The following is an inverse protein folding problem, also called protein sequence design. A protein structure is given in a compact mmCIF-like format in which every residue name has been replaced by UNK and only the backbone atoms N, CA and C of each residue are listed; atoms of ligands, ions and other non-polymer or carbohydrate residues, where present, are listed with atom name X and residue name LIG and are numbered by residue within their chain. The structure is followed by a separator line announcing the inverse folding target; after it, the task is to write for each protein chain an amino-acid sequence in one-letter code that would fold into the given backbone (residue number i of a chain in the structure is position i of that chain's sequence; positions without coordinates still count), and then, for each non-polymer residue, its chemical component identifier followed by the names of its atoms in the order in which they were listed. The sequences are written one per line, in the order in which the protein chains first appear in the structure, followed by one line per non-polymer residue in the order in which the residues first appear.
data_IF_632158297772
#
_entry.id   IF_632158297772
#
_cell.length_a   1.000
_cell.length_b   1.000
_cell.length_c   1.000
_cell.angle_alpha   90.00
_cell.angle_beta   90.00
_cell.angle_gamma   90.00
#
_symmetry.space_group_name_H-M   'P 1'
#
loop_
_entity.id
_entity.type
_entity.pdbx_description
1 polymer ?
#
# COMPACT_ATOMS: atom_id res chain seq x y z
N UNK A 1 45.64 33.52 -50.18
CA UNK A 1 44.42 32.47 -50.14
C UNK A 1 43.15 32.11 -48.76
N UNK A 2 42.30 32.72 -48.65
CA UNK A 2 41.77 32.81 -47.76
C UNK A 2 40.36 32.15 -47.25
N UNK A 3 40.17 30.89 -47.04
CA UNK A 3 39.13 29.93 -46.82
C UNK A 3 38.26 30.50 -45.70
N UNK A 4 37.00 30.62 -46.22
CA UNK A 4 35.70 31.09 -45.88
C UNK A 4 35.33 30.07 -45.06
N UNK A 5 35.44 29.92 -43.83
CA UNK A 5 34.34 28.90 -43.10
C UNK A 5 32.97 29.30 -42.70
N UNK A 6 32.12 28.49 -43.36
CA UNK A 6 30.51 29.13 -43.39
C UNK A 6 30.00 28.34 -41.91
N UNK A 7 29.28 28.76 -41.07
CA UNK A 7 28.60 28.99 -39.80
C UNK A 7 27.32 28.22 -40.52
N UNK A 8 27.30 27.22 -40.02
CA UNK A 8 25.95 26.26 -39.84
C UNK A 8 24.83 27.24 -38.86
N UNK A 9 23.64 26.83 -38.98
CA UNK A 9 22.77 27.89 -38.59
C UNK A 9 22.10 26.55 -37.67
N UNK A 10 21.65 27.04 -36.19
CA UNK A 10 21.25 26.02 -35.50
C UNK A 10 19.67 25.53 -35.61
N UNK A 11 18.83 24.70 -36.27
CA UNK A 11 17.38 24.80 -35.94
C UNK A 11 16.58 25.39 -34.41
N UNK A 12 15.54 26.28 -34.58
CA UNK A 12 14.84 26.37 -33.78
C UNK A 12 14.31 25.37 -32.83
N UNK A 13 14.17 25.37 -31.55
CA UNK A 13 13.51 24.62 -31.07
C UNK A 13 11.92 24.93 -31.33
N UNK A 14 11.26 24.08 -31.33
CA UNK A 14 9.71 23.98 -31.40
C UNK A 14 9.10 23.99 -30.35
N UNK A 15 8.24 24.84 -29.92
CA UNK A 15 7.51 24.42 -28.59
C UNK A 15 6.25 23.48 -28.84
N UNK A 16 7.11 22.83 -28.43
CA UNK A 16 5.41 20.98 -27.91
C UNK A 16 4.45 21.80 -27.38
N UNK A 17 3.79 21.93 -27.82
CA UNK A 17 2.49 21.98 -26.90
C UNK A 17 1.69 20.83 -26.89
N UNK A 18 1.81 20.19 -25.50
CA UNK A 18 1.14 19.05 -24.44
C UNK A 18 -0.12 19.23 -25.07
N UNK A 19 -1.00 18.69 -26.14
CA UNK A 19 -1.92 18.44 -26.08
C UNK A 19 -2.70 17.28 -25.21
N UNK A 20 -3.37 17.98 -24.19
CA UNK A 20 -3.56 16.48 -22.89
C UNK A 20 -4.55 16.10 -23.86
N UNK A 21 -4.52 14.39 -24.06
CA UNK A 21 -5.48 13.29 -24.21
C UNK A 21 -6.98 13.84 -23.54
N UNK A 22 -8.04 14.33 -23.76
CA UNK A 22 -9.26 14.74 -23.14
C UNK A 22 -9.81 13.16 -23.32
N UNK A 23 -9.72 12.53 -22.42
CA UNK A 23 -10.71 10.82 -22.57
C UNK A 23 -12.27 11.42 -22.25
N UNK A 24 -12.87 11.17 -23.13
CA UNK A 24 -14.50 11.40 -23.47
C UNK A 24 -14.87 10.03 -23.28
N UNK A 25 -15.17 9.42 -21.91
CA UNK A 25 -15.64 8.46 -21.65
C UNK A 25 -16.06 8.39 -20.91
N UNK A 26 -17.70 8.78 -20.55
CA UNK A 26 -18.50 8.78 -19.72
C UNK A 26 -19.20 7.23 -19.76
N UNK A 27 -18.31 6.39 -18.70
CA UNK A 27 -19.13 5.33 -17.50
C UNK A 27 -18.88 5.99 -16.70
N UNK A 28 -19.68 6.04 -15.70
CA UNK A 28 -19.94 6.32 -14.41
C UNK A 28 -18.96 4.87 -13.78
N UNK A 29 -17.22 5.11 -13.48
CA UNK A 29 -16.77 4.57 -12.91
C UNK A 29 -17.15 4.16 -11.30
N UNK A 30 -17.78 3.20 -11.10
CA UNK A 30 -18.16 2.40 -10.09
C UNK A 30 -16.94 2.62 -9.03
N UNK A 31 -16.70 3.54 -7.72
CA UNK A 31 -15.59 3.63 -6.90
C UNK A 31 -15.42 2.28 -6.50
N UNK A 32 -14.78 1.52 -6.50
CA UNK A 32 -14.44 0.34 -5.31
C UNK A 32 -13.06 0.65 -4.38
N UNK A 33 -14.09 0.64 -3.27
CA UNK A 33 -13.23 0.75 -2.12
C UNK A 33 -12.73 -0.33 -1.05
N UNK A 34 -11.54 0.10 -0.85
CA UNK A 34 -10.78 -1.09 0.44
C UNK A 34 -10.35 -0.56 1.67
N UNK A 35 -10.23 -1.68 2.40
CA UNK A 35 -9.57 -0.67 3.89
C UNK A 35 -8.33 -1.48 3.89
N UNK A 36 -6.98 -0.86 4.36
CA UNK A 36 -5.82 -1.29 4.73
C UNK A 36 -6.17 -0.81 6.44
N UNK A 37 -6.02 -1.85 7.53
CA UNK A 37 -6.06 -1.76 8.90
C UNK A 37 -4.54 -2.05 9.16
N UNK A 38 -4.32 -0.86 10.61
CA UNK A 38 -3.00 -1.15 11.17
C UNK A 38 -2.66 -1.39 12.39
N UNK A 39 -4.00 -2.16 12.58
CA UNK A 39 -4.08 -2.61 14.42
C UNK A 39 -3.68 -1.39 15.28
N UNK A 40 -4.26 -0.41 14.97
CA UNK A 40 -4.12 0.56 16.24
C UNK A 40 -4.04 0.56 17.70
N UNK A 41 -3.47 0.58 18.49
CA UNK A 41 -3.72 0.87 19.99
C UNK A 41 -3.65 2.57 19.86
N UNK A 42 -5.25 2.46 21.14
CA UNK A 42 -5.03 4.21 21.72
C UNK A 42 -4.88 4.10 22.85
N UNK A 43 -4.41 5.55 23.73
CA UNK A 43 -3.92 6.02 25.01
C UNK A 43 -4.59 5.09 26.02
N UNK A 44 -6.06 4.36 26.10
CA UNK A 44 -7.08 3.68 26.79
C UNK A 44 -6.75 2.19 26.70
N UNK A 45 -6.42 1.65 25.55
CA UNK A 45 -6.37 0.31 25.02
C UNK A 45 -5.30 0.18 25.44
N UNK A 46 -5.26 -1.80 25.23
CA UNK A 46 -4.92 -2.67 25.23
C UNK A 46 -4.13 -3.48 23.65
N UNK A 47 -3.21 -4.38 23.91
CA UNK A 47 -3.10 -4.72 22.68
C UNK A 47 -3.92 -6.04 21.86
N UNK A 48 -4.66 -6.23 22.95
CA UNK A 48 -5.95 -6.99 22.91
C UNK A 48 -7.13 -6.74 22.16
N UNK A 49 -7.08 -5.57 22.53
CA UNK A 49 -8.67 -4.13 21.89
C UNK A 49 -8.10 -4.23 20.68
N UNK A 50 -7.04 -3.48 20.29
CA UNK A 50 -6.42 -3.06 19.28
C UNK A 50 -6.87 -4.40 17.95
N UNK A 51 -6.38 -5.61 18.59
CA UNK A 51 -6.54 -6.74 17.53
C UNK A 51 -8.06 -6.86 17.52
N UNK A 52 -8.90 -7.05 18.60
CA UNK A 52 -10.49 -6.89 18.77
C UNK A 52 -10.89 -6.18 17.61
N UNK A 53 -10.83 -4.83 18.08
CA UNK A 53 -11.28 -3.99 16.71
C UNK A 53 -10.56 -4.02 15.69
N UNK A 54 -9.83 -4.97 14.60
CA UNK A 54 -9.08 -5.04 13.72
C UNK A 54 -10.31 -6.19 13.24
N UNK A 55 -10.63 -7.33 13.90
CA UNK A 55 -11.32 -8.29 13.73
C UNK A 55 -13.11 -7.64 13.46
N UNK A 56 -13.52 -6.71 14.48
CA UNK A 56 -14.80 -6.51 14.51
C UNK A 56 -14.64 -5.57 13.18
N UNK A 57 -13.92 -4.81 12.81
CA UNK A 57 -14.09 -3.72 11.88
C UNK A 57 -14.06 -4.63 10.46
N UNK A 58 -12.85 -5.60 9.82
CA UNK A 58 -13.07 -6.52 9.14
C UNK A 58 -14.48 -7.31 9.10
N UNK A 59 -15.53 -7.63 9.48
CA UNK A 59 -16.49 -8.54 9.99
C UNK A 59 -17.47 -7.19 9.16
N UNK A 60 -17.60 -5.99 9.81
CA UNK A 60 -17.89 -5.01 9.60
C UNK A 60 -18.02 -4.64 7.80
N UNK A 61 -16.72 -4.88 7.10
CA UNK A 61 -16.37 -4.01 5.81
C UNK A 61 -17.01 -5.25 4.95
N UNK A 62 -16.81 -6.20 5.49
CA UNK A 62 -17.68 -7.52 5.08
C UNK A 62 -19.25 -7.04 4.58
N UNK A 63 -19.80 -6.67 5.59
CA UNK A 63 -21.10 -6.58 5.27
C UNK A 63 -21.63 -5.72 5.12
N UNK A 64 -20.61 -3.88 4.95
CA UNK A 64 -20.46 -2.75 3.58
C UNK A 64 -20.21 -3.23 2.96
N UNK A 65 -20.01 -4.33 2.49
CA UNK A 65 -19.63 -4.43 0.74
C UNK A 65 -18.04 -3.59 0.78
N UNK A 66 -17.23 -3.35 1.10
CA UNK A 66 -16.08 -3.10 0.46
C UNK A 66 -15.04 -4.92 0.26
N UNK A 67 -14.62 -4.38 -0.73
CA UNK A 67 -13.47 -5.06 -1.59
C UNK A 67 -12.76 -5.81 -1.01
N UNK A 68 -12.06 -5.24 -0.28
CA UNK A 68 -10.73 -6.21 0.49
C UNK A 68 -10.42 -5.37 1.69
N UNK A 69 -10.14 -5.76 2.42
CA UNK A 69 -9.53 -5.89 3.45
C UNK A 69 -7.98 -6.38 4.22
N UNK A 70 -7.21 -5.71 3.83
CA UNK A 70 -6.05 -5.47 4.15
C UNK A 70 -5.22 -5.40 5.62
N UNK A 71 -4.31 -6.22 6.51
CA UNK A 71 -3.42 -5.93 7.70
C UNK A 71 -2.12 -5.20 7.00
N UNK A 72 -1.20 -4.36 8.01
CA UNK A 72 -0.06 -4.05 7.35
C UNK A 72 0.95 -4.83 9.10
N UNK A 73 1.86 -4.52 8.65
CA UNK A 73 2.96 -5.67 9.30
C UNK A 73 4.01 -4.25 10.22
N UNK A 74 3.94 -4.67 11.02
CA UNK A 74 4.83 -3.47 11.77
C UNK A 74 5.41 -4.20 12.83
N UNK A 75 6.85 -3.83 13.71
CA UNK A 75 7.69 -4.49 14.27
C UNK A 75 7.99 -3.67 15.49
N UNK A 76 8.01 -4.24 16.84
CA UNK A 76 8.83 -3.37 18.09
C UNK A 76 8.08 -2.30 18.16
N UNK A 77 6.39 -2.01 17.67
CA UNK A 77 5.98 -1.02 18.04
C UNK A 77 4.71 -1.41 19.17
N UNK A 78 4.76 -0.07 20.06
CA UNK A 78 3.28 0.14 20.82
C UNK A 78 2.45 0.84 20.32
N UNK A 79 2.42 0.78 19.28
CA UNK A 79 1.02 1.89 18.98
C UNK A 79 0.21 0.94 17.51
N UNK A 80 0.75 0.08 17.26
CA UNK A 80 0.27 -0.81 16.61
C UNK A 80 0.86 -2.17 16.31
N UNK A 81 0.22 -3.24 16.18
CA UNK A 81 -0.42 -4.85 17.10
C UNK A 81 -0.34 -5.72 15.70
N UNK A 82 0.15 -5.18 14.54
CA UNK A 82 -0.03 -6.59 13.54
C UNK A 82 1.32 -6.74 12.63
N UNK A 83 1.98 -7.59 13.97
CA UNK A 83 3.37 -8.02 13.90
C UNK A 83 3.16 -9.18 12.41
N UNK A 84 2.94 -10.03 12.78
CA UNK A 84 2.43 -11.24 11.80
C UNK A 84 1.39 -11.25 11.18
N UNK A 85 1.49 -10.36 9.35
CA UNK A 85 -0.02 -10.66 8.87
C UNK A 85 -0.38 -11.91 8.62
N UNK A 86 0.19 -12.64 8.51
CA UNK A 86 -0.05 -13.85 7.91
C UNK A 86 -1.16 -15.12 9.23
N UNK A 87 -0.71 -14.69 10.02
CA UNK A 87 -1.54 -14.93 11.79
C UNK A 87 -2.92 -14.53 11.79
N UNK A 88 -2.76 -13.18 11.56
CA UNK A 88 -4.44 -12.15 11.48
C UNK A 88 -4.98 -12.28 10.54
N UNK A 89 -4.55 -12.64 9.03
CA UNK A 89 -5.00 -13.17 7.90
C UNK A 89 -5.80 -14.73 8.37
N UNK A 90 -4.99 -15.23 8.63
CA UNK A 90 -5.70 -16.92 8.86
C UNK A 90 -7.04 -16.46 9.63
N UNK A 91 -6.83 -15.57 10.82
CA UNK A 91 -7.79 -15.48 11.77
C UNK A 91 -8.87 -14.90 10.86
N UNK A 92 -8.67 -13.84 10.70
CA UNK A 92 -9.40 -13.26 9.81
C UNK A 92 -10.31 -13.71 7.98
N UNK A 93 -10.16 -14.89 7.75
CA UNK A 93 -10.67 -15.42 6.82
C UNK A 93 -11.81 -16.87 7.32
N UNK A 94 -11.53 -16.67 9.11
CA UNK A 94 -12.49 -17.48 9.64
C UNK A 94 -13.30 -16.99 9.99
N UNK A 95 -13.23 -15.78 10.11
CA UNK A 95 -14.41 -14.78 10.48
C UNK A 95 -15.09 -14.00 9.64
N UNK A 96 -14.66 -14.43 8.16
CA UNK A 96 -15.44 -13.67 7.00
C UNK A 96 -15.39 -14.59 5.73
N UNK A 97 -16.63 -14.50 5.00
CA UNK A 97 -17.20 -15.64 4.04
C UNK A 97 -16.73 -14.89 2.65
N UNK A 98 -16.83 -14.06 2.09
CA UNK A 98 -16.51 -13.20 1.06
C UNK A 98 -15.54 -12.19 0.67
N UNK A 99 -15.18 -10.96 1.73
CA UNK A 99 -14.35 -10.24 1.53
C UNK A 99 -13.14 -11.04 1.17
N UNK A 100 -12.03 -10.32 0.18
CA UNK A 100 -11.23 -10.60 0.55
C UNK A 100 -9.70 -10.05 1.47
N UNK A 101 -9.16 -11.30 2.00
CA UNK A 101 -8.02 -10.39 2.95
C UNK A 101 -6.72 -10.92 2.42
N UNK A 102 -5.50 -9.62 3.11
CA UNK A 102 -4.67 -9.21 2.67
C UNK A 102 -3.78 -9.27 3.64
N UNK A 103 -2.43 -8.88 3.07
CA UNK A 103 -1.42 -8.06 3.57
C UNK A 103 -0.95 -6.87 2.75
N UNK A 104 -1.10 -5.56 3.24
CA UNK A 104 -0.47 -4.59 2.95
C UNK A 104 0.50 -3.60 3.92
N UNK A 105 1.78 -4.03 3.79
CA UNK A 105 2.59 -5.54 3.32
C UNK A 105 3.45 -6.28 4.00
N UNK A 106 3.51 -7.58 3.26
CA UNK A 106 4.54 -8.60 4.02
C UNK A 106 5.96 -7.86 3.94
N UNK A 107 7.16 -7.38 5.02
CA UNK A 107 7.88 -6.94 4.56
C UNK A 107 9.71 -7.65 4.22
N UNK A 108 9.16 -8.28 2.75
CA UNK A 108 9.79 -9.29 2.22
C UNK A 108 11.67 -9.49 2.76
N UNK A 109 11.92 -8.09 2.97
CA UNK A 109 13.63 -8.05 2.87
C UNK A 109 13.92 -9.10 4.15
N UNK A 110 12.74 -9.40 5.33
CA UNK A 110 13.01 -9.42 6.53
C UNK A 110 12.96 -11.50 6.68
N UNK A 111 12.32 -12.10 5.43
CA UNK A 111 12.02 -13.25 4.96
C UNK A 111 12.50 -13.91 3.85
N UNK A 112 12.68 -15.51 3.95
CA UNK A 112 12.83 -16.43 3.04
C UNK A 112 11.14 -16.23 1.98
N UNK A 113 11.75 -15.58 0.70
CA UNK A 113 10.63 -16.11 -0.32
C UNK A 113 10.26 -17.08 -0.35
N UNK A 114 10.53 -18.22 -0.09
CA UNK A 114 9.88 -19.35 0.26
C UNK A 114 9.23 -19.74 1.32
N UNK A 115 9.19 -19.23 2.18
CA UNK A 115 8.24 -19.15 3.72
C UNK A 115 7.31 -18.48 3.56
N UNK A 116 7.66 -17.22 3.18
CA UNK A 116 5.96 -16.43 2.80
C UNK A 116 4.96 -17.65 1.46
N UNK A 117 5.69 -18.05 0.86
CA UNK A 117 4.96 -18.42 -0.63
C UNK A 117 4.09 -19.79 0.48
N UNK A 118 4.94 -20.57 1.02
CA UNK A 118 4.24 -21.58 2.04
C UNK A 118 2.70 -20.60 2.37
N UNK A 119 3.44 -20.02 3.79
CA UNK A 119 2.38 -19.19 4.61
C UNK A 119 1.17 -18.97 3.71
N UNK A 120 1.58 -17.75 2.75
CA UNK A 120 0.49 -17.53 1.86
C UNK A 120 -0.40 -18.89 0.88
N UNK A 121 0.06 -19.65 0.39
CA UNK A 121 -0.35 -20.77 -0.16
C UNK A 121 -1.36 -21.89 1.11
N UNK A 122 -0.78 -21.71 2.35
CA UNK A 122 -1.91 -22.26 3.00
C UNK A 122 -3.12 -21.53 3.38
N UNK A 123 -2.64 -19.99 3.60
CA UNK A 123 -3.93 -19.41 3.71
C UNK A 123 -5.08 -19.51 2.41
N UNK A 124 -4.02 -19.51 0.51
CA UNK A 124 -5.06 -19.31 -0.07
C UNK A 124 -6.03 -20.89 -0.47
N UNK A 125 -5.23 -21.81 0.22
CA UNK A 125 -5.91 -23.47 0.24
C UNK A 125 -6.89 -23.23 1.29
N UNK A 126 -7.03 -22.82 2.43
CA UNK A 126 -7.92 -22.31 3.07
C UNK A 126 -9.25 -21.60 2.68
N UNK A 127 -8.89 -20.53 1.80
CA UNK A 127 -10.04 -19.78 1.54
C UNK A 127 -9.63 -19.39 -0.42
N UNK A 128 -9.85 -20.37 -0.83
CA UNK A 128 -9.43 -20.04 -2.49
C UNK A 128 -10.22 -18.85 -2.92
N UNK A 129 -9.66 -18.00 -3.71
CA UNK A 129 -9.80 -16.34 -4.42
C UNK A 129 -9.80 -15.64 -3.37
N UNK A 130 -9.44 -15.41 -2.18
CA UNK A 130 -10.25 -14.46 -1.43
C UNK A 130 -8.80 -14.18 -0.76
N UNK A 131 -7.59 -14.37 -0.94
CA UNK A 131 -6.13 -14.38 -0.24
C UNK A 131 -5.50 -13.05 -1.17
N UNK A 132 -4.71 -11.85 -0.53
CA UNK A 132 -4.28 -10.97 -1.01
C UNK A 132 -2.96 -11.11 -0.38
N UNK A 133 -1.51 -10.58 -1.28
CA UNK A 133 -0.40 -10.67 -0.70
C UNK A 133 0.56 -9.43 -1.30
N UNK A 134 0.24 -8.57 -0.68
CA UNK A 134 0.92 -7.33 -0.65
C UNK A 134 2.44 -7.71 -0.13
N UNK A 135 3.37 -6.64 -1.12
CA UNK A 135 4.48 -7.07 -0.63
C UNK A 135 4.98 -5.10 -0.27
N UNK A 136 5.79 -5.19 0.57
CA UNK A 136 6.27 -3.53 1.25
C UNK A 136 7.77 -3.94 1.22
N UNK A 137 8.77 -2.82 0.91
CA UNK A 137 10.13 -2.57 1.26
C UNK A 137 10.37 -2.50 2.26
N UNK A 138 9.31 -1.56 2.83
CA UNK A 138 10.07 -1.06 4.14
C UNK A 138 10.82 -1.77 5.25
N UNK A 139 10.98 -1.34 6.46
CA UNK A 139 11.55 -1.93 7.50
C UNK A 139 10.51 -2.74 8.32
N UNK A 140 9.69 -2.24 8.18
CA UNK A 140 8.20 -2.39 9.43
C UNK A 140 8.72 -1.77 10.45
N UNK A 141 9.61 -1.41 11.38
CA UNK A 141 9.94 -1.07 12.52
C UNK A 141 10.87 -0.73 12.62
N UNK A 142 11.66 -0.70 13.51
CA UNK A 142 12.99 0.16 14.19
C UNK A 142 14.20 -0.42 13.98
N UNK A 143 15.34 0.12 13.59
CA UNK A 143 16.59 -0.92 13.54
C UNK A 143 16.90 -2.18 14.40
N UNK A 144 16.70 -2.04 15.51
CA UNK A 144 16.86 -3.38 15.91
C UNK A 144 15.85 -4.21 15.88
N UNK A 145 14.42 -4.07 15.65
CA UNK A 145 13.97 -4.83 14.88
C UNK A 145 13.93 -6.04 13.60
N UNK A 146 14.43 -4.78 12.64
CA UNK A 146 15.27 -5.17 11.88
C UNK A 146 16.48 -6.16 11.94
N UNK A 147 17.49 -5.60 12.25
CA UNK A 147 18.66 -6.80 13.05
C UNK A 147 17.90 -8.05 13.68
N UNK A 148 16.43 -7.99 14.49
CA UNK A 148 16.53 -9.38 14.93
C UNK A 148 15.47 -10.21 14.30
N UNK A 149 15.52 -9.80 13.15
CA UNK A 149 14.56 -10.39 11.91
C UNK A 149 15.48 -10.85 10.92
N UNK A 150 16.41 -9.79 10.76
CA UNK A 150 16.86 -10.50 9.50
C UNK A 150 18.59 -11.19 10.28
N UNK A 151 18.47 -11.66 11.44
CA UNK A 151 19.91 -11.57 12.09
C UNK A 151 21.26 -10.66 11.96
N UNK A 152 22.54 -11.17 12.45
CA UNK A 152 23.50 -10.36 12.47
C UNK A 152 24.57 -10.77 11.25
N UNK A 153 24.00 -11.33 10.06
CA UNK A 153 24.20 -11.51 9.16
C UNK A 153 24.07 -10.27 7.68
N UNK A 154 25.05 -10.47 6.72
CA UNK A 154 24.51 -9.20 5.48
C UNK A 154 23.71 -10.04 5.32
N UNK A 155 22.40 -9.36 5.11
CA UNK A 155 21.51 -9.95 3.93
C UNK A 155 21.60 -8.93 2.65
N UNK A 156 21.96 -9.51 1.68
CA UNK A 156 22.84 -8.84 0.70
C UNK A 156 21.76 -9.30 -0.14
N UNK A 157 21.00 -10.00 -0.81
CA UNK A 157 19.91 -10.44 -1.72
C UNK A 157 19.07 -9.40 -1.86
N UNK A 158 19.56 -8.66 -2.90
CA UNK A 158 18.54 -7.44 -3.87
C UNK A 158 16.77 -7.99 -3.76
N UNK A 159 16.07 -7.34 -3.11
CA UNK A 159 14.41 -7.29 -2.90
C UNK A 159 13.84 -7.70 -4.10
N UNK A 160 14.52 -6.89 -5.53
CA UNK A 160 13.84 -7.10 -6.67
C UNK A 160 14.00 -9.21 -7.11
N UNK A 161 14.93 -9.52 -6.46
CA UNK A 161 15.76 -10.81 -6.44
C UNK A 161 14.69 -11.68 -5.82
N UNK A 162 14.55 -11.26 -4.61
CA UNK A 162 13.74 -11.85 -3.28
C UNK A 162 11.97 -11.83 -3.73
N UNK A 163 11.76 -10.94 -4.48
CA UNK A 163 9.90 -10.55 -5.15
C UNK A 163 9.90 -11.46 -6.23
N UNK A 164 10.46 -11.48 -7.20
CA UNK A 164 10.61 -12.53 -8.36
C UNK A 164 10.80 -14.24 -7.90
N UNK A 165 12.02 -14.37 -7.09
CA UNK A 165 11.58 -15.67 -6.27
C UNK A 165 10.10 -15.99 -5.81
N UNK A 166 9.79 -15.41 -5.10
CA UNK A 166 8.68 -15.18 -4.09
C UNK A 166 7.28 -15.98 -5.17
N UNK A 167 7.49 -15.04 -6.59
CA UNK A 167 6.49 -14.82 -7.69
C UNK A 167 5.90 -16.52 -8.13
N UNK A 168 7.53 -16.83 -8.71
CA UNK A 168 8.10 -17.86 -9.08
C UNK A 168 7.93 -19.41 -8.00
N UNK A 169 7.45 -19.01 -7.00
CA UNK A 169 7.55 -19.71 -5.66
C UNK A 169 5.47 -20.25 -6.02
N UNK A 170 4.76 -19.00 -5.41
CA UNK A 170 3.69 -18.72 -5.57
C UNK A 170 2.92 -19.23 -6.81
N UNK A 171 3.68 -19.58 -7.79
CA UNK A 171 2.83 -19.94 -9.25
C UNK A 171 3.45 -21.12 -9.88
N UNK A 172 4.32 -21.50 -8.93
CA UNK A 172 5.63 -23.11 -9.09
C UNK A 172 6.50 -23.14 -10.24
N UNK A 173 7.08 -21.84 -10.70
CA UNK A 173 7.43 -21.49 -11.85
C UNK A 173 8.71 -21.31 -11.69
N UNK A 174 9.83 -21.91 -11.09
CA UNK A 174 11.23 -22.18 -11.26
C UNK A 174 11.57 -22.39 -12.21
N UNK A 175 12.43 -21.76 -12.75
CA UNK A 175 13.19 -22.27 -13.96
C UNK A 175 14.44 -23.39 -13.54
N UNK A 176 14.91 -23.97 -14.93
CA UNK A 176 15.38 -24.79 -14.09
C UNK A 176 17.12 -24.57 -14.04
N UNK A 177 17.49 -23.63 -14.38
CA UNK A 177 18.77 -23.04 -13.62
C UNK A 177 18.61 -22.85 -12.27
N UNK A 178 17.68 -22.16 -12.14
CA UNK A 178 17.25 -21.59 -10.33
C UNK A 178 18.14 -22.79 -9.17
N UNK A 179 18.75 -22.51 -8.40
CA UNK A 179 19.22 -23.44 -7.47
C UNK A 179 18.65 -24.33 -6.83
N UNK A 180 17.17 -23.84 -6.57
CA UNK A 180 16.45 -24.86 -5.97
C UNK A 180 15.20 -25.45 -6.76
N UNK A 181 15.48 -25.80 -8.37
CA UNK A 181 14.73 -26.12 -9.34
C UNK A 181 14.23 -27.52 -8.68
N UNK A 182 12.68 -27.63 -8.73
CA UNK A 182 11.86 -28.91 -8.31
C UNK A 182 11.68 -28.39 -7.17
N UNK A 183 11.99 -27.68 -6.00
CA UNK A 183 11.36 -27.57 -4.62
C UNK A 183 9.78 -26.74 -5.08
N UNK A 184 8.82 -27.24 -4.43
CA UNK A 184 7.35 -26.55 -4.18
C UNK A 184 7.00 -25.71 -3.06
N UNK A 185 6.68 -24.63 -2.77
CA UNK A 185 5.60 -24.07 -1.48
C UNK A 185 4.82 -24.70 -1.41
N UNK A 186 4.67 -25.97 -1.01
CA UNK A 186 3.21 -26.42 -0.14
C UNK A 186 3.03 -26.11 0.48
N UNK A 187 1.22 -26.20 0.49
CA UNK A 187 0.25 -26.73 -0.14
C UNK A 187 0.46 -25.78 -1.54
N UNK A 188 0.16 -26.39 -2.80
CA UNK A 188 -0.11 -25.88 -3.98
C UNK A 188 -1.69 -25.71 -4.02
N UNK A 189 -2.12 -24.41 -3.85
CA UNK A 189 -3.61 -23.65 -3.77
C UNK A 189 -3.91 -23.81 -5.44
N UNK A 190 -5.34 -24.34 -5.68
CA UNK A 190 -5.95 -24.19 -7.02
C UNK A 190 -5.65 -22.62 -7.60
N UNK A 191 -5.85 -21.89 -6.62
CA UNK A 191 -5.86 -19.99 -7.01
C UNK A 191 -4.40 -19.45 -5.97
N UNK A 192 -3.32 -19.58 -6.47
CA UNK A 192 -3.05 -19.02 -5.41
C UNK A 192 -3.11 -17.17 -5.44
N UNK A 193 -2.38 -16.48 -4.00
CA UNK A 193 -2.59 -15.56 -3.71
C UNK A 193 -2.64 -14.48 -4.67
N UNK A 194 -3.26 -13.02 -4.90
CA UNK A 194 -2.79 -12.07 -5.45
C UNK A 194 -1.72 -11.47 -4.86
N UNK A 195 -0.80 -11.25 -5.94
CA UNK A 195 0.08 -11.04 -5.67
C UNK A 195 0.33 -8.89 -6.11
N UNK A 196 0.72 -8.57 -5.02
CA UNK A 196 0.80 -6.95 -4.83
C UNK A 196 2.02 -6.07 -4.96
N UNK A 197 2.93 -5.44 -5.37
CA UNK A 197 3.36 -4.48 -4.93
C UNK A 197 3.27 -3.38 -4.49
N UNK A 198 3.49 -2.91 -3.23
CA UNK A 198 3.60 -1.62 -2.53
C UNK A 198 5.29 -0.50 -2.51
N UNK A 199 4.72 0.17 -2.69
CA UNK A 199 5.38 1.64 -2.74
C UNK A 199 5.23 2.88 -2.62
N UNK A 200 6.17 4.32 -3.04
CA UNK A 200 5.73 5.44 -2.55
C UNK A 200 6.81 6.33 -3.61
N UNK A 201 7.11 5.68 -4.39
CA UNK A 201 7.76 6.21 -5.67
C UNK A 201 8.13 5.69 -6.79
N UNK A 202 9.04 6.10 -8.40
CA UNK A 202 8.96 5.75 -9.17
C UNK A 202 9.64 4.55 -9.46
N UNK A 203 10.82 4.34 -8.74
CA UNK A 203 11.80 2.75 -8.79
C UNK A 203 10.61 1.50 -8.28
N UNK A 204 10.00 2.08 -7.84
CA UNK A 204 8.68 0.51 -6.85
C UNK A 204 7.70 0.63 -8.04
N UNK A 205 7.41 1.76 -8.42
CA UNK A 205 6.73 1.78 -9.96
C UNK A 205 7.10 0.90 -10.98
N UNK A 206 8.20 1.42 -11.40
CA UNK A 206 9.16 0.67 -12.43
C UNK A 206 9.18 -0.90 -12.51
N UNK A 207 9.32 -1.11 -11.23
CA UNK A 207 9.86 -2.43 -10.76
C UNK A 207 8.65 -3.18 -10.60
N UNK A 208 7.69 -2.81 -10.20
CA UNK A 208 5.67 -3.37 -10.49
C UNK A 208 5.72 -3.80 -11.95
N UNK A 209 5.65 -2.88 -12.91
CA UNK A 209 5.71 -2.74 -14.32
C UNK A 209 6.69 -3.98 -14.91
N UNK A 210 7.80 -3.76 -14.89
CA UNK A 210 8.50 -4.77 -15.32
C UNK A 210 8.17 -6.04 -15.07
N UNK A 211 7.61 -6.70 -13.70
CA UNK A 211 7.43 -7.78 -13.52
C UNK A 211 5.79 -8.18 -13.79
N UNK A 212 5.25 -7.12 -14.38
CA UNK A 212 3.33 -7.18 -14.85
C UNK A 212 2.58 -7.39 -13.22
N UNK A 213 3.24 -7.29 -12.15
CA UNK A 213 2.50 -6.57 -11.03
C UNK A 213 1.79 -5.41 -11.18
N UNK A 214 0.48 -5.96 -10.33
CA UNK A 214 0.02 -4.52 -9.62
C UNK A 214 0.53 -3.49 -8.82
N UNK A 215 -0.02 -2.36 -9.03
CA UNK A 215 0.83 -1.71 -8.11
C UNK A 215 0.19 -0.91 -6.96
N UNK A 216 0.62 -0.78 -5.91
CA UNK A 216 -0.13 -0.15 -4.91
C UNK A 216 0.74 0.96 -4.32
N UNK A 217 0.11 2.31 -4.66
CA UNK A 217 0.81 3.66 -4.15
C UNK A 217 0.70 4.24 -2.79
N UNK A 218 0.86 4.25 -1.78
CA UNK A 218 1.29 4.45 -0.20
C UNK A 218 0.96 5.93 -0.23
N UNK A 219 -0.06 6.54 -0.54
CA UNK A 219 -0.04 7.95 -0.83
C UNK A 219 -0.16 8.74 1.20
N UNK A 220 -0.49 7.73 1.68
CA UNK A 220 -0.14 8.09 3.36
C UNK A 220 0.71 7.81 3.96
N UNK A 221 2.01 7.34 3.16
CA UNK A 221 3.31 7.57 3.63
C UNK A 221 4.05 8.52 3.13
N UNK A 222 3.60 8.69 1.62
CA UNK A 222 4.45 9.44 1.04
C UNK A 222 3.18 10.73 0.21
N UNK A 223 2.94 11.81 0.51
CA UNK A 223 2.00 12.88 0.14
C UNK A 223 2.29 13.38 -0.97
N UNK A 224 3.44 13.28 -1.48
CA UNK A 224 4.23 14.43 -1.86
C UNK A 224 2.92 13.99 -3.59
N UNK A 225 2.21 15.22 -4.01
CA UNK A 225 1.74 14.50 -5.01
C UNK A 225 2.46 14.46 -6.56
N UNK A 226 3.52 15.21 -6.64
CA UNK A 226 4.33 14.87 -7.75
C UNK A 226 4.64 13.81 -8.08
N UNK A 227 5.73 13.63 -6.73
CA UNK A 227 6.08 11.89 -6.27
C UNK A 227 4.62 10.95 -7.34
N UNK A 228 3.62 10.94 -6.74
CA UNK A 228 2.84 9.73 -6.95
C UNK A 228 2.53 10.26 -8.36
N UNK A 229 1.77 11.10 -8.32
CA UNK A 229 1.62 11.04 -10.35
C UNK A 229 2.44 10.94 -11.42
N UNK A 230 4.17 11.36 -11.01
CA UNK A 230 4.64 10.58 -11.84
C UNK A 230 5.24 8.79 -11.67
N UNK A 231 4.71 8.46 -10.39
CA UNK A 231 5.05 7.13 -9.99
C UNK A 231 3.72 6.44 -11.02
N UNK A 232 2.71 6.84 -10.59
CA UNK A 232 1.27 5.99 -11.55
C UNK A 232 1.63 6.44 -13.12
N UNK A 233 2.04 7.59 -13.27
CA UNK A 233 2.41 7.47 -14.85
C UNK A 233 3.65 6.73 -15.10
N UNK A 234 4.59 6.48 -14.75
CA UNK A 234 5.39 5.51 -14.92
C UNK A 234 4.80 4.10 -14.61
N UNK A 235 4.18 3.82 -14.02
CA UNK A 235 4.13 2.34 -14.00
C UNK A 235 3.01 1.71 -15.44
N UNK A 236 2.09 2.96 -15.79
CA UNK A 236 1.31 2.68 -16.96
C UNK A 236 1.80 2.47 -18.18
N UNK A 237 3.41 3.33 -17.74
CA UNK A 237 3.95 3.53 -19.27
C UNK A 237 4.70 2.99 -19.56
N UNK A 238 5.03 2.15 -18.39
CA UNK A 238 6.74 0.81 -18.70
C UNK A 238 5.58 -0.54 -18.26
N UNK A 239 4.52 -0.93 -18.02
CA UNK A 239 4.02 -1.85 -17.84
C UNK A 239 4.43 -2.90 -19.21
N UNK A 240 4.77 -3.83 -19.07
CA UNK A 240 5.02 -4.78 -19.69
C UNK A 240 3.64 -5.50 -20.25
N UNK A 241 3.28 -4.74 -21.62
CA UNK A 241 1.64 -5.61 -22.07
C UNK A 241 1.97 -6.94 -22.82
N UNK A 242 2.94 -7.26 -22.95
CA UNK A 242 3.17 -8.81 -23.06
C UNK A 242 2.71 -9.44 -22.14
N UNK A 243 2.63 -9.08 -20.62
CA UNK A 243 1.94 -9.72 -19.59
C UNK A 243 0.02 -10.06 -20.08
N UNK A 244 -0.46 -11.34 -18.93
CA UNK A 244 -1.67 -11.99 -19.60
C UNK A 244 -2.60 -11.24 -18.92
N UNK A 245 -2.45 -10.17 -17.99
CA UNK A 245 -3.09 -9.34 -17.21
C UNK A 245 -2.66 -7.67 -17.45
N UNK A 246 -4.17 -6.64 -17.76
CA UNK A 246 -3.84 -5.67 -17.94
C UNK A 246 -3.52 -4.75 -16.43
N UNK A 247 -2.61 -3.66 -17.04
CA UNK A 247 -1.87 -3.00 -15.55
C UNK A 247 -3.22 -3.14 -14.48
N UNK A 248 -2.78 -3.03 -13.42
CA UNK A 248 -3.82 -2.57 -12.10
C UNK A 248 -3.32 -2.03 -11.33
N UNK A 249 -3.47 -0.63 -11.23
CA UNK A 249 -3.12 0.20 -10.11
C UNK A 249 -4.23 1.07 -9.32
N UNK A 250 -3.68 0.77 -7.77
CA UNK A 250 -3.97 1.06 -7.12
C UNK A 250 -3.60 2.15 -6.08
N UNK A 251 -4.33 3.18 -5.61
CA UNK A 251 -4.13 4.22 -4.14
C UNK A 251 -4.36 3.89 -2.94
N UNK A 252 -3.48 3.77 -1.83
CA UNK A 252 -3.66 3.69 -0.34
C UNK A 252 -4.09 4.77 0.24
N UNK A 253 -4.52 5.68 0.73
CA UNK A 253 -4.68 7.00 0.94
C UNK A 253 -5.32 7.16 2.57
N UNK A 254 -5.01 8.04 2.92
CA UNK A 254 -6.06 8.62 4.25
C UNK A 254 -6.81 9.35 4.06
N UNK A 255 -8.24 8.78 5.08
CA UNK A 255 -9.27 9.45 4.58
C UNK A 255 -9.87 9.21 6.03
N UNK A 256 -10.93 10.88 5.73
CA UNK A 256 -11.96 10.60 7.41
C UNK A 256 -13.44 11.47 6.91
N UNK A 257 -14.17 10.33 6.58
CA UNK A 257 -15.81 10.97 6.55
C UNK A 257 -16.34 11.10 8.25
N UNK A 258 -17.42 12.34 8.34
CA UNK A 258 -17.90 12.48 9.54
C UNK A 258 -19.43 12.85 9.11
N UNK A 259 -20.51 13.30 9.88
CA UNK A 259 -21.81 13.20 9.30
C UNK A 259 -21.34 15.15 8.79
N UNK A 260 -20.39 15.86 9.19
CA UNK A 260 -20.53 17.54 8.69
C UNK A 260 -18.92 17.46 8.15
N UNK A 261 -18.47 18.31 7.80
CA UNK A 261 -17.28 18.44 7.18
C UNK A 261 -16.75 19.21 7.97
N UNK A 262 -17.60 19.83 8.98
CA UNK A 262 -17.21 21.07 9.99
C UNK A 262 -15.83 19.66 11.00
N UNK A 263 -17.13 18.74 11.42
CA UNK A 263 -16.61 17.56 12.22
C UNK A 263 -15.56 16.89 11.19
N UNK A 264 -15.42 16.37 10.13
CA UNK A 264 -14.22 15.48 9.61
C UNK A 264 -12.74 16.55 9.83
N UNK A 265 -13.28 17.62 9.05
CA UNK A 265 -12.16 18.65 9.57
C UNK A 265 -11.23 18.66 11.06
N UNK A 266 -11.82 19.05 11.91
CA UNK A 266 -11.40 18.87 13.22
C UNK A 266 -10.64 17.65 13.75
N UNK A 267 -11.60 16.68 13.42
CA UNK A 267 -10.37 14.88 13.35
C UNK A 267 -9.38 14.86 12.60
N UNK A 268 -9.26 15.85 11.39
CA UNK A 268 -8.18 15.36 10.42
C UNK A 268 -7.14 16.22 10.78
N UNK A 269 -7.55 17.76 11.43
CA UNK A 269 -6.76 18.38 12.10
C UNK A 269 -5.27 18.41 12.86
N UNK A 270 -5.50 16.86 13.17
CA UNK A 270 -4.64 16.10 14.76
C UNK A 270 -3.60 14.88 14.11
N UNK A 271 -3.88 14.47 13.03
CA UNK A 271 -3.26 13.54 12.13
C UNK A 271 -1.69 14.56 11.80
N UNK A 272 -0.46 13.96 12.32
CA UNK A 272 0.41 14.40 11.66
C UNK A 272 1.46 13.41 11.29
N UNK A 273 2.39 13.54 10.37
CA UNK A 273 2.93 12.74 9.25
C UNK A 273 4.45 13.43 10.16
N UNK A 274 5.17 11.95 10.74
CA UNK A 274 6.58 12.23 11.50
C UNK A 274 7.66 11.39 10.29
N UNK A 275 8.63 12.43 9.72
CA UNK A 275 9.64 11.93 8.97
C UNK A 275 11.18 11.94 9.79
N UNK A 276 11.54 10.47 9.50
CA UNK A 276 12.99 10.94 10.15
C UNK A 276 13.95 10.85 8.76
N UNK A 277 15.25 11.68 9.04
CA UNK A 277 15.80 11.55 7.55
C UNK A 277 16.92 11.38 8.11
N UNK A 278 17.82 10.45 7.90
CA UNK A 278 19.28 9.89 8.25
C UNK A 278 20.47 11.06 7.09
N UNK A 279 21.38 11.25 7.55
CA UNK A 279 23.11 11.45 7.19
C UNK A 279 22.89 10.83 5.82
N UNK A 280 22.68 9.47 5.77
CA UNK A 280 22.71 8.74 4.07
C UNK A 280 21.61 9.14 3.55
N UNK A 281 21.09 9.97 3.69
CA UNK A 281 19.70 10.50 2.77
C UNK A 281 18.64 9.80 2.81
N UNK A 282 18.31 8.35 3.43
CA UNK A 282 17.39 7.51 3.60
C UNK A 282 16.36 8.55 4.39
N UNK A 283 14.91 8.11 3.58
CA UNK A 283 13.86 9.21 4.70
C UNK A 283 13.03 8.07 5.23
N UNK A 284 12.33 7.94 6.62
CA UNK A 284 11.60 7.46 7.35
C UNK A 284 10.18 7.49 8.19
N UNK A 285 8.82 7.15 7.66
CA UNK A 285 7.53 7.76 8.10
C UNK A 285 7.86 6.95 9.56
N UNK A 286 7.50 7.54 10.33
CA UNK A 286 7.11 6.85 11.86
C UNK A 286 5.86 7.32 12.42
N UNK A 287 5.06 6.94 13.13
CA UNK A 287 4.40 7.59 13.84
C UNK A 287 4.07 8.65 15.20
N UNK A 288 5.55 8.64 15.51
CA UNK A 288 5.31 9.40 16.41
C UNK A 288 6.89 10.12 16.73
N UNK A 289 6.99 11.29 17.31
CA UNK A 289 7.92 12.16 17.54
C UNK A 289 9.46 11.40 18.21
N UNK A 290 9.02 10.46 19.25
CA UNK A 290 9.20 9.74 20.40
C UNK A 290 9.60 8.48 19.71
N UNK A 291 8.93 8.14 18.94
CA UNK A 291 8.78 6.87 17.75
C UNK A 291 10.19 7.07 16.52
N UNK A 292 10.31 8.77 16.58
CA UNK A 292 11.19 9.07 15.39
C UNK A 292 12.61 9.46 16.29
N UNK A 293 13.02 9.60 17.09
CA UNK A 293 14.23 9.68 18.54
C UNK A 293 14.38 8.57 18.57
N UNK A 294 13.54 7.74 19.02
CA UNK A 294 14.48 6.03 18.92
C UNK A 294 14.86 5.89 18.20
N UNK A 295 14.39 5.96 16.83
CA UNK A 295 14.90 5.18 15.58
C UNK A 295 15.97 5.98 15.27
N UNK A 296 16.58 7.09 15.03
CA UNK A 296 17.33 7.82 15.14
C UNK A 296 18.34 7.40 16.14
N UNK A 297 18.36 7.34 17.37
CA UNK A 297 19.52 6.64 18.28
C UNK A 297 19.95 5.32 17.91
N UNK A 298 18.71 4.55 17.52
CA UNK A 298 18.98 3.05 16.66
C UNK A 298 19.84 3.07 15.73
N UNK A 299 19.92 4.02 14.62
CA UNK A 299 20.51 4.04 13.44
C UNK A 299 21.62 4.18 13.46
N UNK A 300 22.40 5.01 14.35
CA UNK A 300 23.97 5.30 14.36
C UNK A 300 24.43 6.13 13.57
N UNK A 301 23.00 6.65 13.45
CA UNK A 301 23.56 7.92 12.02
C UNK A 301 23.47 9.35 12.51
N UNK A 302 23.68 10.02 12.42
CA UNK A 302 23.00 11.37 12.56
C UNK A 302 22.07 11.83 11.51
N UNK A 303 21.03 12.35 12.40
CA UNK A 303 19.39 12.67 11.90
C UNK A 303 18.85 14.00 11.90
N UNK A 304 17.91 13.91 10.92
CA UNK A 304 16.77 14.68 11.54
C UNK A 304 15.19 14.41 11.72
N UNK A 305 14.75 15.29 12.38
CA UNK A 305 13.07 15.18 12.50
C UNK A 305 12.19 15.91 11.82
N UNK A 306 11.05 16.02 11.05
CA UNK A 306 10.15 16.74 10.62
C UNK A 306 9.07 16.64 10.84
N UNK A 307 8.39 17.04 11.21
CA UNK A 307 6.77 17.16 11.67
C UNK A 307 5.66 18.07 10.37
N UNK A 308 4.88 17.05 9.74
CA UNK A 308 4.12 17.94 8.67
C UNK A 308 2.68 17.59 9.35
N UNK A 309 1.89 18.31 8.67
CA UNK A 309 -0.10 17.96 8.71
C UNK A 309 0.02 16.24 8.07
N UNK A 310 -0.79 15.86 8.05
CA UNK A 310 -1.16 14.64 7.06
C UNK A 310 -1.92 15.28 6.21
N UNK A 311 -1.54 14.54 4.85
CA UNK A 311 -2.82 14.94 3.61
C UNK A 311 -3.80 13.51 3.46
N UNK A 312 -5.02 14.14 4.83
CA UNK A 312 -6.17 13.65 4.75
C UNK A 312 -7.25 13.85 3.72
N UNK A 313 -7.93 12.74 3.05
CA UNK A 313 -9.22 13.38 2.06
C UNK A 313 -10.40 13.66 3.67
N UNK A 314 -10.55 14.16 3.46
CA UNK A 314 -11.88 14.44 4.66
C UNK A 314 -12.92 15.35 3.95
N UNK A 315 -14.50 15.18 4.99
CA UNK A 315 -15.12 15.78 4.67
C UNK A 315 -16.65 14.53 5.51
N UNK A 316 -17.91 15.54 4.65
CA UNK A 316 -19.10 14.45 4.80
C UNK A 316 -18.89 13.23 3.55
N UNK A 317 -19.95 12.95 4.01
CA UNK A 317 -19.86 11.22 3.21
C UNK A 317 -19.53 11.76 1.70
N UNK A 318 -20.67 12.67 1.24
CA UNK A 318 -20.82 13.12 -0.13
C UNK A 318 -19.56 14.00 -0.69
N UNK A 319 -19.12 14.80 0.03
CA UNK A 319 -18.04 15.50 -0.43
C UNK A 319 -16.56 14.55 -0.29
N UNK A 320 -16.24 13.82 0.50
CA UNK A 320 -15.49 12.48 0.80
C UNK A 320 -15.59 11.81 -0.96
N UNK A 321 -16.74 10.87 -1.14
CA UNK A 321 -17.06 10.34 -2.30
C UNK A 321 -16.91 11.37 -3.71
N UNK A 322 -16.95 12.76 -3.98
CA UNK A 322 -16.85 13.36 -4.57
C UNK A 322 -15.25 13.55 -4.71
N UNK A 323 -14.54 13.49 -3.60
CA UNK A 323 -13.08 14.02 -3.62
C UNK A 323 -12.06 12.46 -3.95
N UNK A 324 -12.68 11.26 -3.93
CA UNK A 324 -12.45 9.97 -3.71
C UNK A 324 -12.18 9.83 -5.59
N UNK A 325 -13.59 10.09 -5.82
CA UNK A 325 -13.84 10.21 -7.64
C UNK A 325 -13.32 10.61 -8.47
N UNK A 326 -12.95 11.83 -7.74
CA UNK A 326 -11.79 12.91 -8.83
C UNK A 326 -10.44 12.23 -8.62
N UNK A 327 -10.44 11.75 -7.44
CA UNK A 327 -8.73 10.88 -7.19
C UNK A 327 -8.42 10.42 -8.43
N UNK A 328 -9.87 9.09 -8.79
CA UNK A 328 -9.52 8.03 -9.33
C UNK A 328 -9.52 8.24 -10.52
N UNK A 329 -10.33 9.53 -10.96
CA UNK A 329 -10.18 9.96 -12.41
C UNK A 329 -8.89 10.63 -12.89
N UNK A 330 -8.96 11.44 -11.77
CA UNK A 330 -7.13 12.11 -12.30
C UNK A 330 -5.48 11.37 -11.84
N UNK A 331 -5.59 10.44 -11.60
CA UNK A 331 -4.46 9.12 -11.73
C UNK A 331 -4.70 7.91 -12.01
N UNK A 332 -6.33 7.67 -12.84
CA UNK A 332 -6.12 6.37 -13.47
C UNK A 332 -6.28 4.96 -12.25
N UNK A 333 -6.45 5.09 -11.56
CA UNK A 333 -6.44 3.99 -10.24
C UNK A 333 -7.54 3.53 -10.31
N UNK A 334 -7.02 2.19 -10.35
CA UNK A 334 -8.75 0.99 -9.93
C UNK A 334 -9.62 0.95 -9.18
N UNK A 335 -8.69 1.17 -7.77
CA UNK A 335 -9.42 1.10 -6.81
C UNK A 335 -8.64 1.61 -5.77
N UNK A 336 -9.37 2.39 -4.41
CA UNK A 336 -8.54 2.94 -3.42
C UNK A 336 -8.96 2.15 -2.52
N UNK A 337 -7.93 2.23 -1.73
CA UNK A 337 -7.79 1.54 -0.25
C UNK A 337 -7.85 2.52 1.03
N UNK A 338 -8.68 2.62 1.72
CA UNK A 338 -8.71 3.57 2.54
C UNK A 338 -8.09 3.34 4.15
N UNK A 339 -7.68 4.35 4.47
CA UNK A 339 -6.78 4.50 5.73
C UNK A 339 -7.25 5.01 6.80
N UNK A 340 -8.43 4.97 7.99
CA UNK A 340 -8.61 5.86 8.81
C UNK A 340 -7.73 6.02 10.06
N UNK A 341 -7.52 6.97 10.51
CA UNK A 341 -6.34 7.41 11.64
C UNK A 341 -6.82 7.61 13.01
N UNK A 342 -8.38 7.45 13.05
CA UNK A 342 -8.97 8.30 14.05
C UNK A 342 -8.67 7.62 15.33
N UNK A 343 -8.15 8.27 16.67
CA UNK A 343 -8.04 7.63 17.83
C UNK A 343 -9.14 6.84 18.51
N UNK A 344 -10.32 7.29 18.13
CA UNK A 344 -11.60 6.61 18.84
C UNK A 344 -12.04 5.41 18.02
N UNK A 345 -12.47 4.69 18.62
CA UNK A 345 -13.05 3.04 17.56
C UNK A 345 -14.11 3.72 17.10
N UNK A 346 -14.96 3.81 17.98
CA UNK A 346 -16.49 4.08 16.78
C UNK A 346 -16.36 5.07 16.18
N UNK A 347 -15.87 6.19 16.52
CA UNK A 347 -15.77 7.85 15.60
C UNK A 347 -14.82 6.63 14.04
N UNK A 348 -13.90 5.79 14.38
CA UNK A 348 -13.10 5.06 13.00
C UNK A 348 -14.64 4.37 12.20
N UNK A 349 -15.08 3.25 13.15
CA UNK A 349 -16.17 2.55 12.46
C UNK A 349 -17.17 3.53 11.52
N UNK A 350 -17.50 4.19 12.24
CA UNK A 350 -18.65 5.26 11.61
C UNK A 350 -17.98 6.33 10.09
N UNK A 351 -16.66 6.19 10.30
CA UNK A 351 -15.88 6.70 9.12
C UNK A 351 -15.95 6.04 7.96
N UNK A 352 -15.64 4.77 8.23
CA UNK A 352 -16.26 3.62 7.23
C UNK A 352 -17.20 3.65 7.25
N UNK A 353 -18.24 3.51 7.80
CA UNK A 353 -19.77 3.29 7.45
C UNK A 353 -19.98 4.08 6.59
N UNK A 354 -19.89 5.25 6.93
CA UNK A 354 -20.49 6.46 5.72
C UNK A 354 -19.94 6.77 4.61
N UNK A 355 -18.61 5.76 4.50
CA UNK A 355 -18.03 5.41 2.92
C UNK A 355 -18.51 4.02 2.25
N UNK A 356 -19.68 3.56 2.98
CA UNK A 356 -19.56 1.69 2.75
C UNK A 356 -20.56 2.03 1.14
N UNK A 357 -19.89 1.05 -0.30
CA UNK A 357 -20.34 0.83 -0.85
C UNK A 357 -22.31 0.53 -0.60
N UNK A 358 -22.03 -0.72 0.25
CA UNK A 358 -23.85 -0.76 0.62
C UNK A 358 -24.89 0.11 1.31
N UNK A 359 -24.04 1.47 1.46
CA UNK A 359 -24.73 2.71 1.61
C UNK A 359 -24.89 3.54 0.54
N UNK A 360 -24.38 3.11 -0.52
CA UNK A 360 -24.69 3.52 -1.89
C UNK A 360 -25.76 3.08 -2.70
N UNK A 361 -26.00 2.11 -2.74
CA UNK A 361 -26.77 1.23 -3.62
C UNK A 361 -28.16 1.50 -2.90
N UNK A 362 -28.37 1.43 -1.70
CA UNK A 362 -29.62 2.03 -0.96
C UNK A 362 -30.19 3.25 -1.44
N UNK A 363 -29.63 4.41 -1.94
CA UNK A 363 -30.51 6.01 -2.06
C UNK A 363 -30.41 5.74 -4.00
N UNK A 364 -29.88 5.34 -4.20
CA UNK A 364 -30.36 4.94 -5.86
C UNK A 364 -31.83 4.34 -6.27
N UNK A 365 -32.23 3.52 -5.38
CA UNK A 365 -33.66 2.96 -5.48
C UNK A 365 -34.47 3.82 -4.96
N UNK A 366 -34.81 4.83 -5.01
CA UNK A 366 -35.76 5.73 -4.65
C UNK A 366 -35.96 6.90 -5.42
#
# INVERSE_FOLDING_TARGET
MATRVRRSERPRRGTVQQQGAVWTGGTDVSLTLSILDQSPVHDTETATDALQHTIELATRAEAWGYHRFWVSEHHGSERVMGSSPEVLIAHLLAKTRRIRVGSGGVMLQHYSPYKVAENFNVLASLAPGRVDLGIGRGPGGLPRSTRALQGIGDQTRPFSEKLLELEQFLHNRLEENHPLYGLRASPVPPQPAELFLLGTNTSSAELAASLGMPYVFAQFLNSDEATMGEALATYHTCFDTTQRQPPRALLALSVIAADTDAEARHYAADIKVVRVRLASGRTFTVGTVAGAEEFGRQSQENYTIATHDANVVHGSRDTVLQQLSDVQRRYQVDELIVVTAMKDFHQRLHSYELLSPASRTARTAY
#
